data_IF_320643588188
#
_entry.id   IF_320643588188
#
_cell.length_a   1.000
_cell.length_b   1.000
_cell.length_c   1.000
_cell.angle_alpha   90.00
_cell.angle_beta   90.00
_cell.angle_gamma   90.00
#
_symmetry.space_group_name_H-M   'P 1'
#
loop_
_entity.id
_entity.type
_entity.pdbx_description
1 polymer ?
#
# COMPACT_ATOMS: atom_id res chain seq x y z
N UNK A 1 19.31 -30.79 41.42
CA UNK A 1 18.64 -30.40 39.73
C UNK A 1 17.16 -30.50 39.72
N UNK A 2 16.83 -29.37 40.29
CA UNK A 2 14.92 -28.82 40.03
C UNK A 2 14.51 -27.69 40.60
N UNK A 3 15.51 -26.94 40.64
CA UNK A 3 15.30 -25.28 40.74
C UNK A 3 15.39 -24.53 39.51
N UNK A 4 16.29 -24.95 38.37
CA UNK A 4 16.62 -24.57 37.03
C UNK A 4 15.37 -24.60 36.36
N UNK A 5 14.98 -25.55 35.91
CA UNK A 5 13.71 -25.95 35.15
C UNK A 5 12.54 -25.00 35.50
N UNK A 6 12.16 -24.69 36.46
CA UNK A 6 10.84 -23.57 36.97
C UNK A 6 11.65 -22.37 36.25
N UNK A 7 12.83 -21.86 36.30
CA UNK A 7 12.70 -20.88 36.09
C UNK A 7 13.39 -20.52 34.44
N UNK A 8 12.88 -22.03 34.16
CA UNK A 8 13.35 -21.46 32.51
C UNK A 8 11.94 -21.30 32.07
N UNK A 9 10.63 -22.14 32.57
CA UNK A 9 9.87 -22.39 32.17
C UNK A 9 9.14 -20.84 32.47
N UNK A 10 9.20 -20.03 33.21
CA UNK A 10 8.99 -18.66 33.21
C UNK A 10 9.67 -17.79 32.62
N UNK A 11 11.14 -18.16 32.11
CA UNK A 11 11.92 -17.00 30.90
C UNK A 11 11.01 -17.33 30.14
N UNK A 12 10.58 -18.83 29.42
CA UNK A 12 10.53 -19.21 27.98
C UNK A 12 8.61 -18.66 28.44
N UNK A 13 7.71 -18.84 29.33
CA UNK A 13 6.55 -17.95 29.09
C UNK A 13 6.75 -16.25 28.99
N UNK A 14 7.67 -15.71 29.34
CA UNK A 14 7.79 -14.42 29.34
C UNK A 14 8.11 -13.76 27.52
N UNK A 15 8.71 -14.76 27.56
CA UNK A 15 9.80 -14.41 25.42
C UNK A 15 7.86 -14.71 25.11
N UNK A 16 7.16 -15.10 25.05
CA UNK A 16 5.81 -15.66 24.25
C UNK A 16 4.89 -15.20 24.68
N UNK A 17 5.12 -14.12 25.55
CA UNK A 17 4.12 -12.94 26.02
C UNK A 17 5.10 -11.71 25.29
N UNK A 18 5.91 -11.42 25.25
CA UNK A 18 6.40 -10.76 24.47
C UNK A 18 5.95 -10.73 22.84
N UNK A 19 6.62 -11.64 22.06
CA UNK A 19 6.32 -11.80 20.71
C UNK A 19 4.63 -11.58 19.85
N UNK A 20 3.76 -11.73 20.66
CA UNK A 20 2.80 -10.83 20.21
C UNK A 20 2.58 -9.01 20.12
N UNK A 21 3.69 -8.78 21.49
CA UNK A 21 3.68 -7.34 20.87
C UNK A 21 4.30 -6.75 19.95
N UNK A 22 5.55 -7.78 19.33
CA UNK A 22 6.91 -7.30 18.26
C UNK A 22 6.23 -7.72 16.94
N UNK A 23 4.36 -8.48 17.29
CA UNK A 23 4.10 -8.66 15.98
C UNK A 23 3.05 -7.36 15.67
N UNK A 24 2.33 -6.65 16.66
CA UNK A 24 1.50 -5.47 16.09
C UNK A 24 2.44 -4.68 14.86
N UNK A 25 1.85 -4.68 14.02
CA UNK A 25 1.79 -4.59 12.53
C UNK A 25 1.06 -3.11 12.66
N UNK A 26 1.26 -1.98 13.47
CA UNK A 26 0.75 -1.20 14.00
C UNK A 26 1.07 -0.34 12.90
N UNK A 27 0.19 -0.20 11.78
CA UNK A 27 0.07 0.75 10.69
C UNK A 27 0.28 2.18 11.36
N UNK A 28 1.69 3.19 11.12
CA UNK A 28 1.50 4.09 12.08
C UNK A 28 1.02 4.96 11.93
N UNK A 29 -0.02 5.39 12.90
CA UNK A 29 -0.77 6.69 12.16
C UNK A 29 -0.21 8.55 12.07
N UNK A 30 1.57 8.00 12.07
CA UNK A 30 2.04 9.20 12.10
C UNK A 30 2.08 9.77 10.48
N UNK A 31 1.65 8.91 9.75
CA UNK A 31 1.72 9.58 8.18
C UNK A 31 0.11 9.49 7.53
N UNK A 32 -0.98 9.79 7.83
CA UNK A 32 -2.07 9.66 7.07
C UNK A 32 -2.14 9.90 5.90
N UNK A 33 -2.07 10.89 5.34
CA UNK A 33 -1.59 10.80 4.22
C UNK A 33 -0.83 9.93 3.17
N UNK A 34 0.20 9.44 3.58
CA UNK A 34 0.38 8.27 3.12
C UNK A 34 0.09 7.43 3.29
N UNK A 35 -0.25 6.65 4.44
CA UNK A 35 -1.43 5.86 4.74
C UNK A 35 -2.74 5.50 3.62
N UNK A 36 -2.76 6.51 3.34
CA UNK A 36 -3.87 6.94 2.61
C UNK A 36 -3.63 6.80 1.20
N UNK A 37 -2.66 7.51 0.61
CA UNK A 37 -2.16 6.75 -0.73
C UNK A 37 -2.00 5.66 -1.04
N UNK A 38 -1.16 4.61 -0.13
CA UNK A 38 -1.17 2.87 0.34
C UNK A 38 -2.25 2.41 0.14
N UNK A 39 -3.25 3.04 0.80
CA UNK A 39 -4.75 2.28 0.37
C UNK A 39 -5.42 2.34 -0.68
N UNK A 40 -5.20 3.49 -1.31
CA UNK A 40 -5.97 3.44 -2.63
C UNK A 40 -4.96 2.44 -3.67
N UNK A 41 -3.20 2.40 -3.66
CA UNK A 41 -2.88 1.62 -4.59
C UNK A 41 -3.55 0.18 -4.40
N UNK A 42 -3.66 -0.31 -3.05
CA UNK A 42 -3.88 -1.33 -2.17
C UNK A 42 -5.44 -1.66 -2.81
N UNK A 43 -6.30 -0.87 -2.79
CA UNK A 43 -7.97 -0.94 -3.40
C UNK A 43 -7.57 -1.06 -5.34
N UNK A 44 -6.77 -0.39 -5.97
CA UNK A 44 -6.18 -0.56 -7.50
C UNK A 44 -5.92 -1.68 -7.92
N UNK A 45 -4.92 -2.50 -6.48
CA UNK A 45 -4.64 -3.64 -7.10
C UNK A 45 -5.39 -4.81 -6.62
N UNK A 46 -6.02 -4.68 -6.19
CA UNK A 46 -7.18 -5.77 -5.77
C UNK A 46 -7.95 -6.51 -6.63
N UNK A 47 -8.02 -7.78 -6.93
CA UNK A 47 -8.48 -8.72 -8.01
C UNK A 47 -10.07 -8.37 -8.54
N UNK A 48 -10.87 -7.88 -7.40
CA UNK A 48 -12.49 -6.98 -8.05
C UNK A 48 -12.40 -5.79 -8.20
N UNK A 49 -11.05 -5.00 -8.19
CA UNK A 49 -10.81 -3.29 -8.92
C UNK A 49 -10.24 -3.98 -9.75
N UNK A 50 -9.38 -4.72 -10.55
CA UNK A 50 -8.63 -5.37 -11.42
C UNK A 50 -9.58 -6.14 -12.91
N UNK A 51 -10.52 -6.92 -11.95
CA UNK A 51 -11.53 -7.85 -13.26
C UNK A 51 -12.43 -6.21 -13.60
N UNK A 52 -12.52 -5.26 -12.97
CA UNK A 52 -13.23 -3.97 -13.64
C UNK A 52 -12.51 -3.11 -14.91
N UNK A 53 -11.22 -3.07 -14.56
CA UNK A 53 -10.58 -3.12 -15.84
C UNK A 53 -10.02 -3.33 -16.70
N UNK A 54 -8.79 -2.72 -17.56
CA UNK A 54 -8.39 -3.56 -18.82
C UNK A 54 -7.35 -4.06 -18.54
N UNK A 55 -6.60 -3.97 -17.30
CA UNK A 55 -5.51 -4.83 -16.76
C UNK A 55 -5.73 -6.40 -17.41
N UNK A 56 -6.40 -7.54 -16.58
CA UNK A 56 -7.12 -8.73 -17.04
C UNK A 56 -7.15 -8.73 -18.67
N UNK A 57 -7.65 -7.71 -19.40
CA UNK A 57 -7.43 -8.04 -20.97
C UNK A 57 -6.70 -8.04 -21.17
N UNK A 58 -4.84 -7.28 -21.00
CA UNK A 58 -4.23 -7.15 -21.72
C UNK A 58 -2.90 -7.85 -20.98
N UNK A 59 -3.44 -8.85 -19.63
CA UNK A 59 -2.46 -9.08 -19.06
C UNK A 59 -3.02 -10.41 -17.95
N UNK A 60 -4.04 -11.33 -18.93
CA UNK A 60 -4.19 -12.53 -18.48
C UNK A 60 -4.02 -13.32 -16.72
N UNK A 61 -2.74 -13.43 -16.94
CA UNK A 61 -1.89 -14.04 -16.00
C UNK A 61 -1.06 -13.24 -15.07
N UNK A 62 -1.58 -11.36 -15.16
CA UNK A 62 -0.54 -11.03 -14.75
C UNK A 62 0.09 -10.77 -13.28
N UNK A 63 1.46 -10.31 -13.13
CA UNK A 63 2.17 -10.41 -12.61
C UNK A 63 2.48 -9.02 -11.79
N UNK A 64 3.22 -8.56 -10.74
CA UNK A 64 3.38 -7.85 -10.21
C UNK A 64 3.72 -6.30 -10.94
N UNK A 65 5.03 -7.12 -11.38
CA UNK A 65 5.45 -5.88 -12.57
C UNK A 65 4.71 -5.29 -13.37
N UNK A 66 4.08 -6.45 -14.57
CA UNK A 66 3.15 -6.01 -15.36
C UNK A 66 1.80 -5.31 -14.29
N UNK A 67 1.45 -5.32 -13.40
CA UNK A 67 0.64 -4.48 -12.78
C UNK A 67 1.04 -2.92 -12.39
N UNK A 68 2.09 -2.88 -12.45
CA UNK A 68 3.01 -1.70 -12.18
C UNK A 68 2.91 -0.80 -13.19
N UNK A 69 3.45 -1.74 -14.29
CA UNK A 69 3.45 -0.85 -15.77
C UNK A 69 2.13 -0.80 -16.31
N UNK A 70 1.14 -1.65 -16.34
CA UNK A 70 -0.12 -0.93 -16.66
C UNK A 70 -0.86 0.03 -15.47
N UNK A 71 -0.49 0.64 -14.65
CA UNK A 71 -0.98 1.08 -13.89
C UNK A 71 -0.40 2.59 -14.26
N UNK A 72 1.01 2.81 -14.89
CA UNK A 72 1.36 4.24 -15.12
C UNK A 72 1.26 4.46 -16.61
N UNK A 73 0.66 3.26 -17.26
CA UNK A 73 0.33 3.23 -19.03
C UNK A 73 -0.93 4.28 -18.87
N UNK A 74 -1.27 4.71 -20.01
CA UNK A 74 -2.32 5.47 -20.47
C UNK A 74 -3.80 5.01 -19.84
N UNK A 75 -3.98 3.79 -20.04
CA UNK A 75 -5.06 2.73 -19.37
C UNK A 75 -5.54 3.21 -17.97
N UNK A 76 -3.97 2.62 -17.17
CA UNK A 76 -4.11 2.65 -15.81
C UNK A 76 -4.27 4.56 -15.39
N UNK A 77 -3.91 5.26 -15.93
CA UNK A 77 -4.07 6.72 -15.49
C UNK A 77 -5.27 7.44 -15.42
N UNK A 78 -6.12 6.46 -16.54
CA UNK A 78 -7.61 6.62 -17.04
C UNK A 78 -8.72 6.27 -15.78
N UNK A 79 -8.07 5.33 -15.06
CA UNK A 79 -9.08 4.36 -13.76
C UNK A 79 -8.89 5.13 -12.70
N UNK A 80 -7.52 5.65 -12.43
CA UNK A 80 -6.94 6.00 -10.92
C UNK A 80 -8.47 7.09 -10.54
N UNK A 81 -8.61 6.38 -8.95
CA UNK A 81 -9.62 7.41 -8.24
C UNK A 81 -9.39 8.86 -8.16
N UNK A 82 -10.63 9.57 -8.06
CA UNK A 82 -10.09 11.14 -8.11
C UNK A 82 -8.98 11.62 -6.71
N UNK A 83 -8.72 12.82 -6.82
CA UNK A 83 -7.41 13.19 -5.84
C UNK A 83 -9.00 14.47 -5.20
N UNK A 84 -8.59 14.35 -4.01
CA UNK A 84 -9.08 15.00 -2.66
C UNK A 84 -9.11 16.50 -3.14
N UNK A 85 -10.41 17.21 -3.09
CA UNK A 85 -10.38 18.76 -3.02
C UNK A 85 -9.99 18.93 -4.41
N UNK A 86 -10.00 18.05 -5.28
CA UNK A 86 -9.28 18.18 -7.01
C UNK A 86 -10.42 19.04 -7.60
N UNK A 87 -11.54 19.45 -7.12
CA UNK A 87 -12.42 20.33 -7.86
C UNK A 87 -13.56 19.47 -8.42
N UNK A 88 -13.01 18.41 -8.84
CA UNK A 88 -13.36 17.67 -9.92
C UNK A 88 -15.33 17.53 -9.07
N UNK A 89 -15.42 16.94 -7.78
CA UNK A 89 -16.93 17.18 -7.58
C UNK A 89 -16.99 17.89 -6.15
N UNK A 90 -18.28 17.73 -6.67
CA UNK A 90 -18.84 18.81 -5.15
C UNK A 90 -18.46 17.77 -3.81
N UNK A 91 -18.45 19.03 -2.62
CA UNK A 91 -18.40 18.14 -1.27
C UNK A 91 -19.34 16.62 -0.40
N UNK A 92 -20.67 17.56 -1.18
CA UNK A 92 -21.38 15.95 -0.91
C UNK A 92 -21.46 15.28 -2.00
N UNK A 93 -21.27 14.99 -3.44
CA UNK A 93 -20.77 14.15 -4.24
C UNK A 93 -19.03 13.43 -3.63
N UNK A 94 -18.27 14.18 -2.97
CA UNK A 94 -17.39 13.06 -2.60
C UNK A 94 -17.89 12.29 -1.20
N UNK A 95 -18.22 13.22 -0.73
CA UNK A 95 -18.86 12.51 0.41
C UNK A 95 -19.74 10.80 0.30
N UNK A 96 -20.64 11.07 -0.47
CA UNK A 96 -21.39 10.11 -1.16
C UNK A 96 -20.17 8.91 -1.88
N UNK A 97 -19.30 9.23 -2.52
CA UNK A 97 -18.91 8.35 -3.09
C UNK A 97 -17.78 7.74 -2.03
N UNK A 98 -17.26 8.61 -1.09
CA UNK A 98 -16.62 7.60 -0.23
C UNK A 98 -17.50 6.93 0.89
N UNK A 99 -18.75 7.03 1.14
CA UNK A 99 -19.63 6.27 1.40
C UNK A 99 -20.01 4.69 0.67
N UNK A 100 -19.65 4.90 -0.72
CA UNK A 100 -19.49 3.70 -1.27
C UNK A 100 -18.34 3.16 -1.56
N UNK A 101 -17.36 3.30 -0.58
CA UNK A 101 -16.42 2.65 -1.00
C UNK A 101 -15.09 2.91 -1.61
N UNK A 102 -15.09 4.30 -2.28
CA UNK A 102 -14.78 4.46 -3.56
C UNK A 102 -13.69 5.46 -2.70
N UNK A 103 -12.73 4.99 -2.65
CA UNK A 103 -10.86 5.78 -1.97
C UNK A 103 -10.89 6.80 -2.58
N UNK A 104 -10.15 8.11 -2.10
CA UNK A 104 -9.84 9.16 -2.60
C UNK A 104 -8.21 9.36 -2.47
N UNK A 105 -7.61 9.41 -3.79
CA UNK A 105 -6.26 10.13 -3.61
C UNK A 105 -5.66 11.37 -2.77
N UNK A 106 -4.84 11.45 -1.94
CA UNK A 106 -4.52 12.28 -1.08
C UNK A 106 -3.66 13.97 -2.63
N UNK A 107 -3.98 14.66 -2.76
CA UNK A 107 -3.58 15.51 -3.31
C UNK A 107 -1.89 16.28 -2.64
N UNK A 108 -1.60 15.90 -2.08
CA UNK A 108 -0.46 16.54 -1.02
C UNK A 108 0.78 15.02 -1.55
N UNK A 109 0.52 14.00 -2.07
CA UNK A 109 1.25 12.74 -2.26
C UNK A 109 1.00 12.62 -3.95
N UNK A 110 2.32 12.19 -4.26
CA UNK A 110 2.70 11.56 -5.33
C UNK A 110 2.50 10.30 -5.44
N UNK A 111 1.91 9.78 -6.67
CA UNK A 111 2.66 7.76 -7.42
C UNK A 111 3.62 7.99 -7.97
N UNK A 112 4.50 7.53 -7.92
CA UNK A 112 5.29 7.04 -9.06
C UNK A 112 5.68 5.60 -9.06
N UNK A 113 6.09 4.69 -10.08
CA UNK A 113 7.05 3.44 -10.55
C UNK A 113 8.07 3.17 -10.39
N UNK A 114 8.56 2.08 -9.55
CA UNK A 114 9.75 1.27 -9.84
C UNK A 114 10.55 2.08 -8.63
N UNK A 115 11.36 3.35 -8.88
CA UNK A 115 11.98 4.14 -8.24
C UNK A 115 11.44 5.97 -7.53
N UNK A 116 12.16 5.87 -6.57
CA UNK A 116 11.31 7.56 -5.89
C UNK A 116 12.20 8.25 -6.88
N UNK A 117 11.21 9.23 -7.37
CA UNK A 117 11.45 10.28 -8.04
C UNK A 117 11.46 11.35 -7.66
N UNK A 118 13.20 11.88 -7.80
CA UNK A 118 13.69 13.14 -6.73
C UNK A 118 13.57 14.73 -6.90
N UNK A 119 12.00 14.59 -8.14
CA UNK A 119 11.33 15.66 -8.48
C UNK A 119 10.27 16.09 -8.17
N UNK A 120 10.11 14.73 -7.19
CA UNK A 120 8.87 14.74 -6.77
C UNK A 120 9.13 15.19 -5.07
N UNK A 121 8.13 15.66 -3.89
CA UNK A 121 8.14 15.57 -2.57
C UNK A 121 7.53 14.31 -2.19
N UNK A 122 6.55 14.62 -1.53
CA UNK A 122 6.05 13.70 -0.44
C UNK A 122 5.40 12.27 -1.88
N UNK A 123 5.91 11.14 -1.67
CA UNK A 123 5.62 10.28 -2.35
C UNK A 123 5.04 8.94 -2.05
N UNK A 124 4.17 8.17 -3.16
CA UNK A 124 4.18 6.49 -2.66
C UNK A 124 4.54 5.97 -3.73
N UNK A 125 5.83 5.53 -3.60
CA UNK A 125 6.58 4.10 -4.57
C UNK A 125 6.03 2.93 -4.96
N UNK A 126 5.87 2.66 -5.84
CA UNK A 126 5.01 1.15 -5.75
C UNK A 126 5.90 0.36 -7.09
N UNK A 127 6.05 -0.81 -6.45
CA UNK A 127 6.88 -2.01 -7.10
C UNK A 127 6.42 -3.38 -7.30
N UNK A 128 6.86 -4.09 -8.31
CA UNK A 128 6.37 -5.41 -8.35
C UNK A 128 7.14 -6.32 -7.90
N UNK A 129 7.04 -7.04 -7.27
CA UNK A 129 8.55 -8.29 -6.85
C UNK A 129 7.57 -9.58 -7.50
N UNK A 130 8.60 -9.95 -9.04
CA UNK A 130 7.66 -10.83 -9.92
C UNK A 130 7.66 -12.64 -8.95
N UNK A 131 9.37 -12.28 -8.18
CA UNK A 131 9.38 -13.94 -7.52
C UNK A 131 8.85 -14.24 -6.35
N UNK A 132 8.66 -13.07 -5.32
CA UNK A 132 8.02 -13.75 -4.43
C UNK A 132 6.16 -12.99 -4.88
N UNK A 133 5.80 -12.69 -5.83
CA UNK A 133 4.39 -12.17 -5.99
C UNK A 133 3.95 -11.31 -5.17
N UNK A 134 4.93 -10.44 -4.90
CA UNK A 134 4.30 -9.41 -3.89
C UNK A 134 4.22 -7.65 -4.67
N UNK A 135 3.25 -7.34 -3.95
CA UNK A 135 3.60 -5.67 -4.24
C UNK A 135 4.15 -4.75 -3.04
N UNK A 136 5.42 -4.12 -3.52
CA UNK A 136 5.68 -3.33 -2.64
C UNK A 136 5.64 -1.88 -2.18
N UNK A 137 5.39 -1.47 -1.64
CA UNK A 137 5.03 0.06 -1.77
C UNK A 137 5.18 0.48 -0.23
N UNK A 138 5.92 1.89 -0.84
CA UNK A 138 6.99 2.52 -0.04
C UNK A 138 6.54 4.13 -0.08
N UNK A 139 6.12 4.60 1.25
CA UNK A 139 5.78 6.15 1.23
C UNK A 139 7.20 6.66 1.81
N UNK A 140 7.43 7.61 1.19
CA UNK A 140 8.82 8.92 1.00
C UNK A 140 8.12 10.14 1.82
N UNK A 141 8.34 10.53 2.76
CA UNK A 141 8.48 12.21 3.00
C UNK A 141 9.72 12.99 2.26
N UNK A 142 10.71 12.42 1.86
CA UNK A 142 12.03 13.09 1.20
C UNK A 142 12.30 11.88 0.12
N UNK A 143 12.60 11.90 -1.24
CA UNK A 143 13.21 10.80 -1.90
C UNK A 143 14.09 10.45 -1.77
N UNK A 144 15.09 11.58 -1.10
CA UNK A 144 16.82 11.43 -0.23
C UNK A 144 16.48 11.09 0.68
N UNK A 145 15.78 10.46 1.43
CA UNK A 145 15.67 9.31 2.56
C UNK A 145 15.61 8.06 2.53
N UNK A 146 15.80 7.25 3.39
CA UNK A 146 14.60 5.71 3.74
C UNK A 146 13.16 6.05 3.86
N UNK A 147 12.87 4.98 3.38
CA UNK A 147 10.87 5.21 3.01
C UNK A 147 11.00 5.35 4.62
N UNK A 148 9.48 6.16 4.70
CA UNK A 148 9.10 6.65 6.21
C UNK A 148 7.96 5.29 6.41
N UNK A 149 7.38 4.57 5.53
CA UNK A 149 6.47 3.49 5.23
C UNK A 149 6.71 2.24 4.39
N UNK A 150 6.86 1.11 4.29
CA UNK A 150 6.74 0.66 3.82
C UNK A 150 5.74 -0.69 3.66
N UNK A 151 4.88 -1.01 3.14
CA UNK A 151 3.89 -2.20 3.14
C UNK A 151 3.97 -3.28 1.99
N UNK A 152 3.59 -4.44 1.97
CA UNK A 152 3.83 -5.62 1.25
C UNK A 152 2.30 -6.32 1.39
N UNK A 153 2.25 -6.87 -0.17
CA UNK A 153 0.74 -7.91 -0.24
C UNK A 153 1.03 -8.73 -1.05
N UNK A 154 0.64 -9.74 -0.89
CA UNK A 154 0.34 -10.65 -2.06
C UNK A 154 -0.22 -10.09 -3.26
N UNK A 155 -0.06 -10.37 -4.18
CA UNK A 155 -0.45 -9.82 -5.57
C UNK A 155 -1.53 -10.96 -6.03
N UNK A 156 -2.87 -11.12 -6.02
CA UNK A 156 -3.68 -11.75 -5.86
C UNK A 156 -4.31 -11.89 -7.66
N UNK A 157 -3.96 -12.64 -8.20
CA UNK A 157 -4.86 -12.40 -9.65
C UNK A 157 -5.92 -13.73 -10.07
#
# INVERSE_FOLDING_TARGET
MRHFDKLYVWAALGILLVLPLLYLDYGSKEYPELNQAVSVVRYMSADRQLKRTTFKSSYPEGTPEEFVQWMFSLMGLAVWPPIEGGGEFSREEEKMMRKTGLPFFPSGVSIVGQNPDLDKGRQVVVRGNDIRKMLIVEGYLDPNASPALVKEWRFSH
#
